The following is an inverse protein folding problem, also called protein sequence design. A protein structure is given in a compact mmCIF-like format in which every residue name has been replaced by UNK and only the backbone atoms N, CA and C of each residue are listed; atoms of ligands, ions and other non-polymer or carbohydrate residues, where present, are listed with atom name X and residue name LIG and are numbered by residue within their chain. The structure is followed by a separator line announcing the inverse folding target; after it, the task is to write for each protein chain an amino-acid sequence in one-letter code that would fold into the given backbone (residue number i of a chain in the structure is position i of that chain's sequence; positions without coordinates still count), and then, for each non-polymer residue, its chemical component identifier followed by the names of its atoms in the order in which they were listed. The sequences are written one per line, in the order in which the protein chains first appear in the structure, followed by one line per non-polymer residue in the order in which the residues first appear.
data_IF_236861590695
#
_entry.id   IF_236861590695
#
_cell.length_a   1.000
_cell.length_b   1.000
_cell.length_c   1.000
_cell.angle_alpha   90.00
_cell.angle_beta   90.00
_cell.angle_gamma   90.00
#
_symmetry.space_group_name_H-M   'P 1'
#
loop_
_entity.id
_entity.type
_entity.pdbx_description
1 polymer ?
#
# COMPACT_ATOMS: atom_id res chain seq x y z
N UNK A 1 12.71 -2.42 6.80
CA UNK A 1 13.39 -3.91 6.62
C UNK A 1 12.60 -3.93 6.38
N UNK A 2 11.01 -4.64 6.55
CA UNK A 2 9.77 -5.74 6.44
C UNK A 2 9.64 -6.01 4.52
N UNK A 3 9.31 -4.80 4.18
CA UNK A 3 9.92 -4.86 2.86
C UNK A 3 10.51 -5.39 1.80
N UNK A 4 11.55 -4.91 2.35
CA UNK A 4 13.06 -5.56 1.65
C UNK A 4 13.13 -7.47 1.95
N UNK A 5 13.24 -7.17 3.12
CA UNK A 5 13.19 -8.62 4.09
C UNK A 5 12.23 -9.69 3.39
N UNK A 6 11.04 -9.33 3.62
CA UNK A 6 10.03 -10.34 3.08
C UNK A 6 9.49 -10.14 1.45
N UNK A 7 9.87 -9.20 0.61
CA UNK A 7 9.01 -8.60 -0.16
C UNK A 7 10.43 -8.98 -1.35
N UNK A 8 11.31 -8.62 -1.06
CA UNK A 8 12.42 -8.86 -2.10
C UNK A 8 12.29 -9.76 -2.87
N UNK A 9 12.67 -11.22 -2.46
CA UNK A 9 12.55 -12.29 -3.58
C UNK A 9 11.44 -12.40 -4.64
N UNK A 10 10.28 -11.66 -4.50
CA UNK A 10 8.78 -11.21 -5.61
C UNK A 10 9.86 -11.01 -6.40
N UNK A 11 10.35 -9.60 -6.44
CA UNK A 11 11.20 -8.90 -7.60
C UNK A 11 12.65 -9.11 -7.97
N UNK A 12 12.57 -10.40 -7.50
CA UNK A 12 13.84 -10.83 -8.24
C UNK A 12 13.99 -12.00 -8.85
N UNK A 13 12.78 -12.73 -9.49
CA UNK A 13 12.33 -13.19 -10.41
C UNK A 13 12.37 -12.66 -11.99
N UNK A 14 12.72 -11.29 -11.59
CA UNK A 14 12.76 -10.10 -13.40
C UNK A 14 11.25 -10.63 -13.97
N UNK A 15 10.46 -10.85 -13.01
CA UNK A 15 8.42 -11.19 -13.56
C UNK A 15 7.80 -9.59 -12.96
N UNK A 16 7.14 -8.83 -14.13
CA UNK A 16 6.47 -7.97 -13.58
C UNK A 16 5.38 -8.42 -12.34
N UNK A 17 5.93 -7.66 -11.02
CA UNK A 17 5.00 -7.78 -9.99
C UNK A 17 4.81 -6.49 -9.25
N UNK A 18 2.97 -6.69 -8.84
CA UNK A 18 2.72 -5.48 -7.69
C UNK A 18 2.49 -6.08 -6.64
N UNK A 19 2.92 -5.39 -5.65
CA UNK A 19 1.72 -5.43 -4.03
C UNK A 19 0.65 -5.51 -3.75
N UNK A 20 -0.32 -6.43 -3.28
CA UNK A 20 -1.86 -5.82 -3.21
C UNK A 20 -1.71 -5.79 -1.69
N UNK A 21 -1.83 -4.36 -1.36
CA UNK A 21 -1.66 -4.22 0.77
C UNK A 21 -2.86 -4.53 1.14
N UNK A 22 -3.94 -4.26 0.48
CA UNK A 22 -5.41 -4.80 0.76
C UNK A 22 -6.09 -5.84 0.34
N UNK A 23 -7.31 -6.12 1.24
CA UNK A 23 -8.09 -7.99 0.54
C UNK A 23 -9.04 -6.36 -0.39
N UNK A 24 -9.70 -5.62 0.42
CA UNK A 24 -10.33 -4.45 -0.53
C UNK A 24 -10.22 -4.49 -2.32
N UNK A 25 -8.82 -4.10 -2.49
CA UNK A 25 -8.13 -3.81 -3.03
C UNK A 25 -6.20 -3.23 -2.80
N UNK A 26 -5.93 -2.70 -3.76
CA UNK A 26 -4.66 -1.89 -3.52
C UNK A 26 -4.71 -0.35 -3.16
N UNK A 27 -4.26 -0.03 -2.07
CA UNK A 27 -4.76 1.36 -1.64
C UNK A 27 -3.41 2.11 -1.40
N UNK A 28 -3.59 3.33 -1.51
CA UNK A 28 -2.66 4.58 -1.87
C UNK A 28 -1.80 5.53 -0.78
N UNK A 29 -1.62 4.75 0.72
CA UNK A 29 -0.91 5.27 1.48
C UNK A 29 0.61 4.68 1.32
N UNK A 30 0.52 3.42 0.67
CA UNK A 30 1.56 2.50 -0.17
C UNK A 30 1.61 1.76 -1.65
N UNK A 31 1.84 2.14 -2.86
CA UNK A 31 2.24 1.16 -3.57
C UNK A 31 3.36 0.73 -3.98
N UNK A 32 3.44 -0.46 -4.12
CA UNK A 32 4.68 -1.22 -4.32
C UNK A 32 4.87 -1.89 -5.54
N UNK A 33 5.76 -1.60 -6.15
CA UNK A 33 6.12 -2.68 -7.81
C UNK A 33 7.45 -2.56 -7.89
N UNK A 34 7.75 -3.79 -8.34
CA UNK A 34 8.92 -4.34 -9.43
C UNK A 34 9.41 -3.45 -10.15
N UNK A 35 10.76 -3.36 -10.39
CA UNK A 35 11.02 -2.28 -11.08
C UNK A 35 10.88 -3.16 -13.19
N UNK A 36 10.71 -4.00 -12.85
CA UNK A 36 9.74 -4.57 -14.28
C UNK A 36 8.22 -4.48 -14.26
N UNK A 37 7.74 -4.38 -13.26
CA UNK A 37 6.65 -3.74 -13.27
C UNK A 37 5.52 -2.64 -13.39
N UNK A 38 6.82 -1.52 -13.06
CA UNK A 38 6.73 -0.25 -13.34
C UNK A 38 6.88 0.03 -14.99
N UNK A 39 8.03 -0.73 -15.14
CA UNK A 39 8.36 -0.72 -17.06
C UNK A 39 6.85 -1.45 -17.72
N UNK A 40 6.57 -2.57 -17.16
CA UNK A 40 4.93 -2.90 -17.38
C UNK A 40 4.11 -2.00 -17.78
N UNK A 41 3.83 -1.40 -16.20
CA UNK A 41 2.82 -0.02 -16.26
C UNK A 41 2.97 1.27 -17.76
N UNK A 42 4.55 1.52 -17.73
CA UNK A 42 4.94 2.55 -18.25
C UNK A 42 4.56 2.60 -20.23
N UNK A 43 5.00 1.15 -20.66
CA UNK A 43 4.53 0.79 -21.55
C UNK A 43 3.04 0.29 -22.12
N UNK A 44 2.04 0.20 -21.10
CA UNK A 44 1.07 -0.03 -21.33
C UNK A 44 0.30 0.42 -20.83
N UNK A 45 0.19 1.67 -20.13
CA UNK A 45 -1.10 2.54 -19.83
C UNK A 45 -1.99 3.10 -20.39
N UNK A 46 -1.23 3.50 -21.44
CA UNK A 46 -2.26 3.74 -22.39
C UNK A 46 -3.34 2.94 -22.72
N UNK A 47 -3.37 1.91 -22.31
CA UNK A 47 -4.60 1.22 -23.08
C UNK A 47 -5.33 0.84 -21.78
N UNK A 48 -5.12 2.04 -20.56
CA UNK A 48 -6.07 1.59 -19.69
C UNK A 48 -7.04 3.29 -19.59
N UNK A 49 -6.42 4.06 -20.14
CA UNK A 49 -7.25 5.45 -20.63
C UNK A 49 -8.62 5.33 -20.82
N UNK A 50 -8.46 4.67 -22.01
CA UNK A 50 -10.22 4.47 -22.45
C UNK A 50 -11.11 3.52 -22.09
N UNK A 51 -10.58 2.69 -21.28
CA UNK A 51 -11.48 1.50 -20.80
C UNK A 51 -11.64 1.99 -19.32
N UNK A 52 -11.45 2.67 -18.43
CA UNK A 52 -10.81 2.44 -16.89
C UNK A 52 -11.68 3.57 -16.35
N UNK A 53 -12.18 4.66 -17.35
CA UNK A 53 -12.24 5.98 -16.68
C UNK A 53 -13.13 6.81 -15.75
N UNK A 54 -14.05 6.02 -16.25
CA UNK A 54 -15.47 6.74 -15.83
C UNK A 54 -15.67 5.74 -13.99
N UNK A 55 -15.25 4.15 -14.43
CA UNK A 55 -16.01 3.15 -13.29
C UNK A 55 -14.59 3.02 -11.65
N UNK A 56 -13.88 3.96 -12.10
CA UNK A 56 -12.72 3.73 -10.99
C UNK A 56 -12.15 5.02 -11.19
N UNK A 57 -12.57 5.98 -10.06
CA UNK A 57 -12.59 7.40 -9.89
C UNK A 57 -11.13 7.73 -8.78
N UNK A 58 -11.10 7.05 -8.06
CA UNK A 58 -9.98 6.77 -7.29
C UNK A 58 -8.70 6.18 -7.81
N UNK A 59 -7.72 6.98 -7.60
CA UNK A 59 -6.23 6.58 -8.56
C UNK A 59 -5.76 5.21 -8.20
N UNK A 60 -5.65 4.82 -6.98
CA UNK A 60 -5.48 3.69 -6.48
C UNK A 60 -6.19 2.09 -7.24
N UNK A 61 -7.35 2.61 -7.28
CA UNK A 61 -8.48 1.54 -7.38
C UNK A 61 -8.18 1.70 -9.14
N UNK A 62 -8.10 2.81 -9.70
CA UNK A 62 -7.99 2.58 -11.24
C UNK A 62 -6.44 2.12 -11.61
N UNK A 63 -5.03 2.22 -10.91
CA UNK A 63 -3.96 1.75 -11.11
C UNK A 63 -4.24 0.18 -10.69
N UNK A 64 -4.78 -0.40 -9.73
CA UNK A 64 -4.51 -1.72 -9.75
C UNK A 64 -5.43 -2.23 -10.65
N UNK A 65 -6.36 -1.65 -11.36
CA UNK A 65 -7.93 -2.01 -12.36
C UNK A 65 -6.31 -2.30 -13.69
N UNK A 66 -5.33 -0.86 -13.72
CA UNK A 66 -4.97 -1.24 -15.05
C UNK A 66 -3.59 -2.21 -14.90
N UNK A 67 -3.24 -2.08 -13.51
CA UNK A 67 -2.15 -3.25 -13.69
C UNK A 67 -2.51 -4.86 -12.99
N UNK A 68 -4.09 -4.85 -13.04
CA UNK A 68 -5.14 -6.70 -13.92
C UNK A 68 -4.74 -6.63 -15.13
N UNK A 69 -5.18 -5.77 -15.87
CA UNK A 69 -5.45 -5.50 -17.75
C UNK A 69 -4.42 -5.65 -18.39
N UNK A 70 -3.11 -5.22 -17.49
CA UNK A 70 -1.39 -5.58 -17.86
C UNK A 70 -1.24 -6.67 -17.83
N UNK A 71 -1.93 -7.48 -16.77
CA UNK A 71 -1.51 -8.78 -16.36
C UNK A 71 -0.38 -8.87 -15.62
N UNK A 72 0.26 -7.57 -14.91
CA UNK A 72 1.48 -7.48 -13.28
C UNK A 72 0.61 -8.48 -13.16
N UNK A 73 1.56 -9.31 -11.98
CA UNK A 73 1.26 -10.43 -11.35
C UNK A 73 1.15 -9.73 -9.85
N UNK A 74 -0.21 -9.94 -9.36
CA UNK A 74 -0.44 -9.45 -7.70
C UNK A 74 -0.15 -10.28 -6.86
N UNK A 75 0.83 -9.39 -6.04
CA UNK A 75 1.55 -10.66 -4.60
C UNK A 75 0.79 -10.01 -3.27
N UNK A 76 -0.56 -10.78 -2.46
CA UNK A 76 -0.82 -10.28 -1.71
C UNK A 76 -0.17 -10.04 -0.53
N UNK A 77 -0.09 -9.13 0.44
CA UNK A 77 1.22 -8.39 1.62
C UNK A 77 -0.44 -8.16 2.50
N UNK A 78 -1.52 -8.24 2.79
CA UNK A 78 -2.27 -7.35 3.49
C UNK A 78 -1.61 -6.89 5.21
N UNK A 79 -0.46 -7.43 5.58
CA UNK A 79 -0.06 -7.14 6.35
C UNK A 79 1.13 -5.86 6.44
N UNK A 80 1.21 -5.17 5.39
CA UNK A 80 1.82 -3.83 5.56
C UNK A 80 1.40 -3.00 5.42
N UNK A 81 0.15 -2.59 5.13
CA UNK A 81 -0.46 -1.30 5.24
C UNK A 81 -1.45 -1.47 6.65
N UNK A 82 -1.36 -0.50 7.37
CA UNK A 82 -2.85 -0.71 8.13
C UNK A 82 -3.79 0.57 8.10
N UNK A 83 -4.96 0.35 7.78
CA UNK A 83 -6.21 0.99 7.39
C UNK A 83 -7.20 0.69 7.99
N UNK A 84 -7.30 1.53 8.73
CA UNK A 84 -9.13 1.57 9.87
C UNK A 84 -10.18 2.09 9.16
N UNK A 85 -11.30 1.04 9.66
CA UNK A 85 -13.01 1.45 8.77
C UNK A 85 -13.14 0.88 7.62
N UNK A 86 -13.30 1.96 6.70
CA UNK A 86 -13.79 1.57 5.75
C UNK A 86 -12.85 1.66 4.46
N UNK A 87 -11.68 1.66 4.57
CA UNK A 87 -10.66 1.58 3.35
C UNK A 87 -10.11 0.36 3.88
N UNK A 88 -9.64 0.09 4.81
CA UNK A 88 -8.77 -2.28 4.85
C UNK A 88 -9.94 -2.68 5.81
N UNK A 89 -10.85 -1.81 6.73
CA UNK A 89 -11.12 -2.51 7.65
C UNK A 89 -10.52 -3.38 9.16
N UNK A 90 -9.25 -2.85 8.64
CA UNK A 90 -8.19 -3.52 9.91
C UNK A 90 -8.51 -2.93 11.30
N UNK A 91 -8.54 -3.54 12.26
CA UNK A 91 -9.17 -3.16 13.75
C UNK A 91 -8.24 -3.04 14.51
N UNK A 92 -8.05 -1.47 14.98
CA UNK A 92 -7.20 -1.00 16.34
C UNK A 92 -7.04 -2.06 17.16
N UNK A 93 -5.88 -2.32 17.55
CA UNK A 93 -5.21 -3.02 19.06
C UNK A 93 -5.74 -1.98 20.23
N UNK A 94 -5.94 -0.79 20.01
CA UNK A 94 -5.78 0.52 20.97
C UNK A 94 -7.38 0.50 21.22
N UNK A 95 -8.14 0.87 22.07
CA UNK A 95 -9.49 1.55 22.36
C UNK A 95 -9.96 2.91 21.68
N UNK A 96 -8.81 3.35 21.60
CA UNK A 96 -9.25 5.05 20.93
C UNK A 96 -9.17 5.41 20.22
N UNK A 97 -9.64 4.60 19.00
CA UNK A 97 -9.67 5.15 17.79
C UNK A 97 -8.50 5.35 16.86
N UNK A 98 -7.33 5.91 17.37
CA UNK A 98 -6.56 5.97 16.78
C UNK A 98 -5.18 5.14 16.09
N UNK A 99 -4.96 5.39 15.02
CA UNK A 99 -3.57 4.15 13.79
C UNK A 99 -2.71 4.10 14.71
N UNK A 100 -2.46 2.77 15.49
CA UNK A 100 -1.71 2.02 16.08
C UNK A 100 0.03 2.78 15.78
N UNK A 101 0.48 3.53 16.80
CA UNK A 101 2.21 4.07 16.19
C UNK A 101 3.10 3.41 16.58
N UNK A 102 2.73 2.24 17.01
CA UNK A 102 3.61 1.21 17.20
C UNK A 102 3.64 -0.21 16.28
N UNK A 103 2.13 0.16 15.65
CA UNK A 103 2.15 -1.30 14.59
C UNK A 103 2.98 -1.66 14.26
N UNK A 104 3.33 -2.85 13.67
CA UNK A 104 4.72 -3.58 13.09
C UNK A 104 4.50 -2.81 11.25
N UNK A 105 3.40 -2.53 10.74
CA UNK A 105 2.69 -2.70 9.29
C UNK A 105 4.30 -1.19 8.89
N UNK A 106 4.40 -1.32 7.77
CA UNK A 106 5.14 -0.07 6.64
C UNK A 106 4.53 0.65 6.35
N UNK A 107 3.41 1.38 6.66
CA UNK A 107 2.99 2.36 5.98
C UNK A 107 1.53 2.65 6.98
N UNK A 108 0.33 3.15 6.80
CA UNK A 108 -0.60 3.50 7.90
C UNK A 108 -1.30 5.03 6.97
N UNK A 109 -2.91 4.73 7.04
CA UNK A 109 -3.56 5.69 6.62
C UNK A 109 -3.02 7.65 6.90
N UNK A 110 -3.35 8.10 5.98
CA UNK A 110 -2.39 9.46 6.59
C UNK A 110 -3.26 9.89 7.67
N UNK A 111 -2.37 11.04 8.33
CA UNK A 111 -3.27 11.27 9.56
C UNK A 111 -3.36 12.60 8.76
N UNK A 112 -5.17 13.29 9.36
CA UNK A 112 -5.63 14.42 8.82
C UNK A 112 -5.06 15.79 9.22
N UNK A 113 -4.49 16.00 10.41
CA UNK A 113 -4.03 17.03 10.79
C UNK A 113 -2.09 16.71 11.13
N UNK A 114 -1.57 17.84 11.31
CA UNK A 114 -0.30 18.04 11.74
C UNK A 114 -0.21 17.52 13.12
N UNK A 115 -1.02 18.02 13.97
CA UNK A 115 -0.94 17.37 15.53
C UNK A 115 -1.03 15.96 15.69
N UNK A 116 -2.12 15.34 14.96
CA UNK A 116 -2.22 13.69 14.85
C UNK A 116 -1.00 13.27 14.23
N UNK A 117 -0.78 13.39 13.44
CA UNK A 117 0.94 12.87 12.73
C UNK A 117 2.04 13.07 13.99
N UNK A 118 1.82 13.99 14.58
CA UNK A 118 3.30 14.59 15.31
C UNK A 118 3.13 13.90 16.90
N UNK A 119 2.14 13.47 17.12
CA UNK A 119 1.63 12.80 17.80
C UNK A 119 2.25 10.82 18.12
N UNK A 120 1.96 10.68 16.80
CA UNK A 120 1.93 9.59 16.44
C UNK A 120 3.90 9.52 16.26
N UNK A 121 4.04 9.85 15.93
CA UNK A 121 5.85 10.44 15.36
C UNK A 121 6.53 10.37 16.78
N UNK A 122 5.86 10.96 17.72
CA UNK A 122 6.75 10.82 18.96
C UNK A 122 6.48 10.01 19.63
N UNK A 123 5.27 9.37 19.60
CA UNK A 123 5.44 7.96 20.17
C UNK A 123 5.89 7.00 19.64
N UNK A 124 6.31 6.80 18.42
CA UNK A 124 7.45 6.00 17.59
C UNK A 124 8.58 5.99 17.81
N UNK A 125 8.99 7.31 18.29
CA UNK A 125 10.42 7.89 18.04
C UNK A 125 10.89 7.34 19.35
N UNK A 126 10.01 7.40 20.55
CA UNK A 126 10.46 7.09 21.68
C UNK A 126 10.39 5.60 21.97
N UNK A 127 9.89 4.88 21.39
CA UNK A 127 10.12 3.11 21.37
C UNK A 127 11.98 2.93 20.97
N UNK A 128 12.35 2.15 21.93
CA UNK A 128 13.65 1.17 22.00
C UNK A 128 14.14 0.72 21.11
N UNK A 129 13.15 0.25 19.70
CA UNK A 129 13.82 -0.24 18.70
C UNK A 129 13.40 0.69 17.70
N UNK A 130 13.13 2.04 17.62
CA UNK A 130 13.34 3.27 17.05
C UNK A 130 14.75 3.41 16.73
N UNK A 131 15.53 2.93 17.65
CA UNK A 131 17.11 3.94 17.49
C UNK A 131 18.02 2.59 17.24
#
# INVERSE_FOLDING_TARGET
ELLRMTFAPQGVSGKPVYINNCYLGLHGPIEVMSQEGLAAYRDGAEHCYGKLGRDYPQEDAWLRHCLDDLEIERVDAFNILYEDGWACNERDSTRDTRPPCFSHQVSFHPYKTEDTYFHCYRQAASLKWAL
#
